data_IF_077451367419
#
_entry.id   IF_077451367419
#
_cell.length_a   1.000
_cell.length_b   1.000
_cell.length_c   1.000
_cell.angle_alpha   90.00
_cell.angle_beta   90.00
_cell.angle_gamma   90.00
#
_symmetry.space_group_name_H-M   'P 1'
#
loop_
_entity.id
_entity.type
_entity.pdbx_description
1 polymer ?
#
# COMPACT_ATOMS: atom_id res chain seq x y z
N UNK A 1 -1.81 1.23 23.54
CA UNK A 1 -2.33 0.10 23.76
C UNK A 1 -3.80 0.16 22.09
N UNK A 2 -4.50 1.01 22.28
CA UNK A 2 -5.33 1.35 21.09
C UNK A 2 -4.39 1.49 19.66
N UNK A 3 -3.21 2.35 19.61
CA UNK A 3 -2.71 2.31 18.44
C UNK A 3 -2.32 1.14 18.06
N UNK A 4 -1.78 0.10 18.49
CA UNK A 4 -0.79 -1.63 18.49
C UNK A 4 -2.08 -2.16 17.81
N UNK A 5 -3.50 -2.14 18.59
CA UNK A 5 -4.41 -2.99 17.99
C UNK A 5 -5.12 -2.68 16.66
N UNK A 6 -4.29 -1.24 16.51
CA UNK A 6 -5.41 -1.12 14.96
C UNK A 6 -4.19 -0.72 14.18
N UNK A 7 -2.93 -0.79 14.10
CA UNK A 7 -1.64 -1.46 13.58
C UNK A 7 -1.80 -2.47 12.94
N UNK A 8 -1.95 -3.37 14.34
CA UNK A 8 -1.85 -4.72 13.78
C UNK A 8 -3.27 -5.16 12.87
N UNK A 9 -4.39 -4.97 13.36
CA UNK A 9 -5.44 -5.14 12.16
C UNK A 9 -5.12 -4.77 10.70
N UNK A 10 -4.03 -3.52 10.41
CA UNK A 10 -3.69 -3.13 9.60
C UNK A 10 -2.94 -4.13 8.63
N UNK A 11 -1.75 -4.45 9.43
CA UNK A 11 -1.25 -5.38 9.08
C UNK A 11 -1.55 -6.56 8.62
N UNK A 12 -2.67 -7.17 9.17
CA UNK A 12 -3.61 -8.36 8.67
C UNK A 12 -3.84 -7.74 7.24
N UNK A 13 -4.56 -6.67 7.02
CA UNK A 13 -5.02 -6.10 5.59
C UNK A 13 -3.87 -6.49 4.62
N UNK A 14 -2.66 -5.41 5.03
CA UNK A 14 -1.83 -5.41 3.98
C UNK A 14 -0.92 -6.69 3.77
N UNK A 15 -0.85 -7.79 4.37
CA UNK A 15 -0.50 -9.15 4.41
C UNK A 15 -1.74 -10.23 3.30
N UNK A 16 -2.86 -9.93 3.32
CA UNK A 16 -3.62 -10.29 2.15
C UNK A 16 -3.33 -9.71 0.99
N UNK A 17 -3.46 -8.19 1.00
CA UNK A 17 -2.85 -7.59 -0.33
C UNK A 17 -1.76 -7.94 -1.03
N UNK A 18 -0.66 -8.09 -0.33
CA UNK A 18 0.51 -9.28 -0.83
C UNK A 18 0.48 -10.16 -1.14
N UNK A 19 -0.46 -10.94 -0.42
CA UNK A 19 -0.67 -11.95 -1.33
C UNK A 19 -1.30 -12.14 -2.66
N UNK A 20 -2.49 -11.26 -2.72
CA UNK A 20 -3.54 -11.11 -4.06
C UNK A 20 -2.60 -10.63 -4.37
N UNK A 21 -1.42 -9.54 -3.87
CA UNK A 21 -0.68 -8.82 -5.57
C UNK A 21 0.37 -10.18 -6.35
N UNK A 22 0.73 -10.39 -4.94
CA UNK A 22 1.46 -11.97 -5.93
C UNK A 22 1.01 -12.96 -6.94
N UNK A 23 -0.18 -13.33 -6.46
CA UNK A 23 -1.29 -13.93 -7.36
C UNK A 23 -1.59 -13.62 -8.55
N UNK A 24 -1.93 -12.66 -8.19
CA UNK A 24 -2.27 -11.68 -9.88
C UNK A 24 -1.14 -11.63 -10.28
N UNK A 25 0.12 -11.43 -10.06
CA UNK A 25 1.23 -11.37 -10.62
C UNK A 25 1.13 -12.61 -11.61
N UNK A 26 1.37 -14.04 -10.90
CA UNK A 26 1.49 -15.35 -10.87
C UNK A 26 0.55 -15.67 -11.82
N UNK A 27 -1.21 -15.53 -11.90
CA UNK A 27 -2.08 -16.04 -12.57
C UNK A 27 -1.61 -14.81 -14.16
N UNK A 28 -0.79 -14.04 -14.70
CA UNK A 28 -0.85 -13.28 -15.67
C UNK A 28 0.78 -14.00 -16.20
N UNK A 29 1.04 -15.11 -15.74
CA UNK A 29 2.67 -15.93 -15.87
C UNK A 29 4.03 -15.23 -15.40
N UNK A 30 3.65 -13.77 -14.73
CA UNK A 30 4.96 -13.23 -14.16
C UNK A 30 5.77 -13.73 -13.22
N UNK A 31 6.72 -13.44 -12.37
CA UNK A 31 7.71 -13.51 -11.64
C UNK A 31 7.02 -12.61 -10.51
N UNK A 32 6.48 -13.05 -9.24
CA UNK A 32 6.10 -12.70 -8.12
C UNK A 32 7.47 -12.72 -7.64
N UNK A 33 8.25 -11.37 -6.81
CA UNK A 33 9.40 -11.29 -6.03
C UNK A 33 9.06 -11.75 -4.76
N UNK A 34 10.24 -12.10 -4.41
CA UNK A 34 10.07 -12.97 -2.84
C UNK A 34 10.82 -12.09 -1.91
N UNK A 35 12.09 -11.90 -1.81
CA UNK A 35 13.06 -11.28 -1.05
C UNK A 35 12.88 -10.21 -0.51
N UNK A 36 13.12 -9.68 0.77
CA UNK A 36 13.51 -7.90 1.05
C UNK A 36 14.05 -7.21 0.53
N UNK A 37 15.11 -7.32 -0.04
CA UNK A 37 15.85 -6.73 -0.65
C UNK A 37 15.11 -6.37 -2.19
N UNK A 38 14.74 -6.96 -2.68
CA UNK A 38 13.83 -6.86 -3.93
C UNK A 38 12.62 -5.61 -3.49
N UNK A 39 11.84 -6.36 -2.49
CA UNK A 39 11.03 -5.22 -2.38
C UNK A 39 11.34 -3.62 -2.08
N UNK A 40 12.75 -3.75 -1.20
CA UNK A 40 13.40 -2.59 -0.72
C UNK A 40 13.77 -1.74 -2.30
N UNK A 41 13.93 -1.94 -3.41
CA UNK A 41 14.76 -2.17 -4.64
C UNK A 41 13.53 -1.40 -5.62
N UNK A 42 12.72 -2.17 -4.64
CA UNK A 42 11.36 -1.95 -6.31
C UNK A 42 10.49 -0.90 -5.58
N UNK A 43 10.28 -0.34 -4.64
CA UNK A 43 8.99 0.29 -3.32
C UNK A 43 9.25 1.65 -3.67
N UNK A 44 8.02 2.63 -3.74
CA UNK A 44 8.05 3.64 -3.96
C UNK A 44 7.90 4.24 -2.25
N UNK A 45 8.37 3.27 -1.52
CA UNK A 45 8.35 4.03 0.14
C UNK A 45 9.78 3.53 0.34
N UNK A 46 10.21 4.89 1.68
CA UNK A 46 11.44 4.48 2.30
C UNK A 46 11.45 3.78 3.64
N UNK A 47 12.44 3.07 3.66
CA UNK A 47 12.15 2.97 5.43
C UNK A 47 12.33 3.96 6.14
N UNK A 48 11.84 4.53 7.09
CA UNK A 48 11.82 5.50 8.43
C UNK A 48 12.70 4.82 9.34
N UNK A 49 12.69 5.58 10.27
CA UNK A 49 13.91 5.66 11.59
C UNK A 49 13.04 4.67 12.41
N UNK A 50 13.57 3.50 13.17
CA UNK A 50 13.07 2.45 14.12
C UNK A 50 12.91 2.92 15.56
N UNK A 51 13.80 3.77 15.85
CA UNK A 51 14.41 4.70 17.35
C UNK A 51 13.97 5.89 17.45
N UNK A 52 13.40 6.11 18.70
CA UNK A 52 13.14 8.24 18.97
C UNK A 52 11.86 8.62 18.63
N UNK A 53 10.79 7.41 17.53
CA UNK A 53 10.01 8.13 17.01
C UNK A 53 8.45 8.14 18.07
N UNK A 54 7.96 9.54 18.43
CA UNK A 54 6.58 9.69 18.65
C UNK A 54 5.51 9.24 17.68
N UNK A 55 4.54 8.78 18.49
CA UNK A 55 3.65 8.15 17.73
C UNK A 55 2.65 8.75 17.08
N UNK A 56 2.39 10.27 17.23
CA UNK A 56 2.37 11.35 16.22
C UNK A 56 2.82 11.63 14.91
N UNK A 57 4.01 11.45 14.76
CA UNK A 57 5.08 11.38 13.78
C UNK A 57 5.24 10.15 13.19
N UNK A 58 4.92 8.84 13.44
CA UNK A 58 5.11 7.35 13.05
C UNK A 58 3.78 7.19 12.21
N UNK A 59 2.23 7.94 12.77
CA UNK A 59 1.48 7.95 12.18
C UNK A 59 0.91 9.36 10.89
N UNK A 60 1.86 10.37 11.10
CA UNK A 60 2.18 10.98 10.19
C UNK A 60 2.66 11.10 8.87
N UNK A 61 3.78 9.63 9.07
CA UNK A 61 5.36 9.11 8.18
C UNK A 61 4.03 8.61 7.63
N UNK A 62 3.59 7.45 8.15
CA UNK A 62 2.48 6.39 7.91
C UNK A 62 1.53 6.98 6.61
N UNK A 63 0.69 7.75 7.41
CA UNK A 63 -0.54 8.68 6.40
C UNK A 63 0.38 9.00 5.36
N UNK A 64 1.60 9.78 4.65
CA UNK A 64 1.88 10.11 4.09
C UNK A 64 2.66 8.53 2.79
N UNK A 65 3.17 7.89 3.39
CA UNK A 65 3.81 6.85 2.54
C UNK A 65 2.23 6.00 1.90
N UNK A 66 0.91 6.17 2.48
CA UNK A 66 -0.26 5.86 1.64
C UNK A 66 -0.50 6.68 0.68
N UNK A 67 -0.39 8.05 0.92
CA UNK A 67 -0.76 9.10 -0.18
C UNK A 67 -0.07 8.82 -1.38
N UNK A 68 1.92 8.61 -1.13
CA UNK A 68 2.50 8.12 -2.12
C UNK A 68 1.67 7.06 -3.12
N UNK A 69 1.53 5.89 -1.84
CA UNK A 69 0.66 4.52 -3.02
C UNK A 69 -0.39 5.05 -3.46
N UNK A 70 -1.27 5.94 -2.89
CA UNK A 70 -2.61 6.29 -3.86
C UNK A 70 -2.25 6.89 -4.83
N UNK A 71 -1.33 7.88 -4.98
CA UNK A 71 -0.74 8.71 -6.33
C UNK A 71 -0.55 7.58 -7.13
N UNK A 72 0.52 6.82 -6.78
CA UNK A 72 1.36 5.75 -7.80
C UNK A 72 0.28 5.03 -8.48
N UNK A 73 -0.35 3.85 -7.83
CA UNK A 73 -1.80 3.87 -7.94
C UNK A 73 -2.26 3.76 -9.09
N UNK A 74 -3.46 6.01 -9.35
CA UNK A 74 -4.29 5.91 -10.01
C UNK A 74 -3.22 6.60 -11.05
N UNK A 75 -1.67 6.75 -10.68
CA UNK A 75 -1.36 7.41 -12.15
C UNK A 75 -0.95 6.03 -13.31
N UNK A 76 -1.30 4.89 -12.12
CA UNK A 76 -0.95 3.20 -13.02
C UNK A 76 -1.92 2.71 -13.81
N UNK A 77 -3.20 2.83 -13.01
CA UNK A 77 -4.64 2.25 -13.27
C UNK A 77 -4.55 2.84 -14.84
N UNK A 78 -4.98 3.88 -14.86
CA UNK A 78 -5.59 4.46 -16.26
C UNK A 78 -4.41 3.96 -17.39
N UNK A 79 -3.42 3.41 -17.20
CA UNK A 79 -2.12 3.10 -18.48
C UNK A 79 -2.35 1.64 -18.32
N UNK A 80 -2.16 0.96 -17.34
CA UNK A 80 -2.78 -0.43 -17.29
C UNK A 80 -4.29 -0.82 -18.20
N UNK A 81 -5.45 -0.20 -18.19
CA UNK A 81 -6.57 -0.34 -18.85
C UNK A 81 -6.49 0.12 -20.18
N UNK A 82 -6.25 1.44 -20.30
CA UNK A 82 -6.32 2.07 -21.71
C UNK A 82 -4.92 1.94 -22.43
N UNK A 83 -3.49 1.65 -22.18
CA UNK A 83 -2.58 1.15 -23.01
C UNK A 83 -2.54 -0.17 -23.15
N UNK A 84 -2.48 -1.15 -22.00
CA UNK A 84 -2.25 -2.65 -21.92
C UNK A 84 -3.59 -3.13 -22.12
N UNK A 85 -4.70 -2.65 -22.17
CA UNK A 85 -5.77 -3.32 -22.10
C UNK A 85 -6.18 -4.53 -21.38
N UNK A 86 -5.41 -4.22 -20.33
CA UNK A 86 -5.93 -5.18 -19.10
C UNK A 86 -6.65 -4.81 -17.98
N UNK A 87 -7.90 -4.60 -18.36
CA UNK A 87 -9.25 -4.40 -17.42
C UNK A 87 -9.29 -4.86 -15.95
N UNK A 88 -9.02 -6.47 -15.94
CA UNK A 88 -8.71 -7.16 -14.94
C UNK A 88 -7.57 -6.35 -13.80
N UNK A 89 -6.64 -6.07 -14.38
CA UNK A 89 -5.32 -5.64 -13.46
C UNK A 89 -5.78 -4.33 -13.18
N UNK A 90 -6.07 -3.21 -14.09
CA UNK A 90 -6.60 -2.06 -13.52
C UNK A 90 -8.06 -1.89 -12.19
N UNK A 91 -9.06 -3.15 -12.65
CA UNK A 91 -10.00 -3.22 -11.47
C UNK A 91 -9.28 -3.48 -10.35
N UNK A 92 -8.93 -4.69 -10.41
CA UNK A 92 -7.59 -4.77 -9.40
C UNK A 92 -7.16 -3.85 -8.62
N UNK A 93 -6.11 -3.27 -9.20
CA UNK A 93 -5.35 -2.24 -8.40
C UNK A 93 -6.38 -1.13 -7.96
N UNK A 94 -7.91 -1.00 -8.51
CA UNK A 94 -8.91 0.24 -8.18
C UNK A 94 -9.19 -0.24 -6.79
N UNK A 95 -9.33 -1.26 -6.41
CA UNK A 95 -9.96 -2.19 -5.56
C UNK A 95 -9.07 -1.79 -4.23
N UNK A 96 -7.49 -2.27 -4.99
CA UNK A 96 -6.47 -1.93 -3.74
C UNK A 96 -5.92 -0.69 -3.60
N UNK A 97 -6.37 0.41 -4.45
CA UNK A 97 -6.07 1.67 -4.13
C UNK A 97 -7.25 2.39 -3.08
N UNK A 98 -8.60 1.92 -3.32
CA UNK A 98 -9.62 2.44 -2.51
C UNK A 98 -9.20 1.69 -0.83
N UNK A 99 -9.06 0.48 -0.81
CA UNK A 99 -8.37 0.37 0.07
C UNK A 99 -7.18 1.17 1.21
N UNK A 100 -6.05 1.52 0.08
CA UNK A 100 -5.16 2.60 1.04
C UNK A 100 -6.11 4.08 1.27
N UNK A 101 -6.88 4.18 0.65
CA UNK A 101 -7.85 5.93 0.18
C UNK A 101 -8.47 5.76 1.90
N UNK A 102 -9.13 4.73 2.09
CA UNK A 102 -10.16 4.43 3.58
C UNK A 102 -8.85 4.59 4.78
N UNK A 103 -7.60 3.66 4.70
CA UNK A 103 -6.57 3.67 5.60
C UNK A 103 -5.88 5.12 5.86
N UNK A 104 -5.92 6.19 4.87
CA UNK A 104 -5.14 7.72 4.56
C UNK A 104 -5.86 8.32 5.68
N UNK A 105 -7.68 8.61 5.08
CA UNK A 105 -8.62 9.18 5.48
C UNK A 105 -9.01 8.89 6.94
N UNK A 106 -8.32 7.56 7.70
CA UNK A 106 -8.60 7.55 9.19
C UNK A 106 -7.40 7.81 9.83
N UNK A 107 -6.32 7.98 9.48
CA UNK A 107 -4.82 8.28 9.40
C UNK A 107 -5.04 10.39 9.58
N UNK A 108 -5.59 10.50 8.39
CA UNK A 108 -5.83 11.95 8.48
C UNK A 108 -6.79 12.37 9.76
N UNK A 109 -8.17 11.40 10.11
CA UNK A 109 -8.67 12.12 11.39
C UNK A 109 -7.95 11.84 12.66
N UNK A 110 -7.57 10.83 12.90
CA UNK A 110 -6.57 10.59 13.71
C UNK A 110 -5.17 11.67 14.30
N UNK A 111 -4.68 12.57 13.41
CA UNK A 111 -3.65 13.18 13.40
C UNK A 111 -4.32 15.24 13.40
N UNK A 112 -5.85 14.67 12.76
CA UNK A 112 -6.49 16.63 13.09
C UNK A 112 -7.61 16.55 14.30
N UNK A 113 -6.89 15.42 14.89
CA UNK A 113 -7.35 15.95 16.86
C UNK A 113 -6.01 16.06 17.69
#
# INVERSE_FOLDING_TARGET
>A
MAYHEMLDEQAEVLEEMIDETAERIKALGGHAFGSLKEYLELSQLAEHLSTGTHATTMLAELRDDYEILIRFLRENIGKIGNHYQDEGTADFLTGQMEKHEKTAWFLRAHLAD
#
